data_IF_218102899207
#
_entry.id   IF_218102899207
#
_cell.length_a   1.000
_cell.length_b   1.000
_cell.length_c   1.000
_cell.angle_alpha   90.00
_cell.angle_beta   90.00
_cell.angle_gamma   90.00
#
_symmetry.space_group_name_H-M   'P 1'
#
loop_
_entity.id
_entity.type
_entity.pdbx_description
1 polymer ?
#
# COMPACT_ATOMS: atom_id res chain seq x y z
N UNK A 1 23.43 -23.75 -16.34
CA UNK A 1 22.75 -23.17 -17.43
C UNK A 1 20.91 -22.86 -16.90
N UNK A 2 21.43 -21.55 -16.73
CA UNK A 2 19.79 -20.51 -15.99
C UNK A 2 19.38 -20.02 -16.55
N UNK A 3 18.18 -20.43 -16.72
CA UNK A 3 16.68 -20.11 -17.95
C UNK A 3 16.42 -18.58 -17.26
N UNK A 4 16.57 -17.85 -17.97
CA UNK A 4 15.96 -16.56 -17.16
C UNK A 4 14.91 -16.47 -18.30
N UNK A 5 13.81 -16.46 -17.72
CA UNK A 5 12.30 -15.90 -18.17
C UNK A 5 12.17 -14.48 -18.71
N UNK A 6 12.31 -14.79 -20.24
CA UNK A 6 11.94 -13.35 -21.36
C UNK A 6 10.61 -12.82 -20.26
N UNK A 7 11.11 -11.00 -20.76
CA UNK A 7 9.78 -10.29 -20.56
C UNK A 7 8.84 -10.57 -21.16
N UNK A 8 8.89 -11.78 -21.99
CA UNK A 8 7.38 -11.25 -23.29
C UNK A 8 6.55 -12.98 -22.16
N UNK A 9 7.40 -13.29 -21.37
CA UNK A 9 6.48 -14.56 -20.56
C UNK A 9 5.82 -14.15 -19.45
N UNK A 10 6.80 -12.82 -18.95
CA UNK A 10 5.79 -12.36 -17.93
C UNK A 10 4.80 -11.54 -17.91
N UNK A 11 4.59 -11.25 -19.60
CA UNK A 11 3.06 -10.46 -19.95
C UNK A 11 2.22 -11.27 -20.12
N UNK A 12 2.28 -12.95 -20.16
CA UNK A 12 1.46 -13.57 -20.81
C UNK A 12 0.79 -13.96 -19.45
N UNK A 13 1.28 -14.14 -18.26
CA UNK A 13 0.81 -14.70 -16.58
C UNK A 13 -0.05 -13.60 -16.53
N UNK A 14 -0.08 -12.30 -16.88
CA UNK A 14 -0.94 -11.24 -16.62
C UNK A 14 -2.48 -11.63 -17.14
N UNK A 15 -2.80 -11.98 -18.47
CA UNK A 15 -4.35 -11.62 -19.09
C UNK A 15 -5.10 -12.79 -18.40
N UNK A 16 -4.79 -14.35 -18.09
CA UNK A 16 -5.50 -15.32 -17.85
C UNK A 16 -6.33 -15.21 -16.41
N UNK A 17 -7.05 -14.67 -15.87
CA UNK A 17 -7.47 -14.69 -14.67
C UNK A 17 -9.22 -13.82 -14.51
N UNK A 18 -10.04 -14.88 -15.54
CA UNK A 18 -11.41 -14.17 -15.48
C UNK A 18 -11.57 -15.54 -16.31
N UNK A 19 -12.33 -17.15 -15.81
CA UNK A 19 -13.37 -17.83 -16.19
C UNK A 19 -13.95 -18.54 -15.39
N UNK A 20 -14.76 -18.17 -14.60
CA UNK A 20 -15.55 -19.25 -13.77
C UNK A 20 -15.94 -20.68 -14.49
N UNK A 21 -15.11 -21.32 -13.72
CA UNK A 21 -15.89 -23.09 -14.26
C UNK A 21 -15.62 -23.87 -12.39
N UNK A 22 -16.46 -24.26 -11.92
CA UNK A 22 -16.62 -24.90 -10.90
C UNK A 22 -16.10 -26.40 -11.29
N UNK A 23 -15.56 -26.77 -10.52
CA UNK A 23 -15.51 -27.92 -10.06
C UNK A 23 -15.63 -28.05 -8.44
N UNK A 24 -16.52 -29.36 -8.31
CA UNK A 24 -16.21 -29.42 -6.53
C UNK A 24 -15.16 -30.24 -6.40
N UNK A 25 -13.90 -30.07 -5.57
CA UNK A 25 -13.20 -31.02 -5.35
C UNK A 25 -13.47 -31.33 -3.66
N UNK A 26 -14.04 -32.63 -3.44
CA UNK A 26 -13.43 -32.71 -1.89
C UNK A 26 -12.20 -33.08 -1.31
N UNK A 27 -11.82 -31.89 -0.41
CA UNK A 27 -10.70 -32.61 0.47
C UNK A 27 -9.34 -31.40 1.01
N UNK A 28 -9.45 -31.66 2.40
CA UNK A 28 -8.82 -31.36 3.23
C UNK A 28 -8.91 -29.48 3.44
N UNK A 29 -9.86 -29.07 4.51
CA UNK A 29 -8.82 -27.72 5.00
C UNK A 29 -7.49 -27.29 5.42
N UNK A 30 -7.00 -27.26 5.01
CA UNK A 30 -5.97 -26.03 5.40
C UNK A 30 -6.59 -25.41 6.50
N UNK A 31 -6.19 -26.01 7.99
CA UNK A 31 -5.96 -24.77 8.89
C UNK A 31 -5.81 -23.38 8.21
N UNK A 32 -6.42 -22.12 8.17
CA UNK A 32 -6.49 -21.26 8.32
C UNK A 32 -5.28 -21.01 9.58
N UNK A 33 -4.38 -20.90 9.23
CA UNK A 33 -2.98 -20.13 10.15
C UNK A 33 -3.87 -18.89 10.14
N UNK A 34 -4.59 -18.26 11.45
CA UNK A 34 -5.45 -17.26 12.02
C UNK A 34 -3.75 -16.31 11.94
N UNK A 35 -3.67 -15.47 11.09
CA UNK A 35 -2.35 -14.15 10.78
C UNK A 35 -2.65 -13.44 11.98
N UNK A 36 -1.99 -13.45 13.01
CA UNK A 36 -1.99 -12.67 14.40
C UNK A 36 -1.87 -11.13 14.21
N UNK A 37 -1.22 -10.90 12.53
CA UNK A 37 -0.86 -9.40 12.04
C UNK A 37 -1.75 -8.71 11.55
N UNK A 38 -2.19 -7.82 12.54
CA UNK A 38 -3.29 -7.09 11.80
C UNK A 38 -3.32 -6.55 10.36
N UNK A 39 -4.37 -7.33 9.69
CA UNK A 39 -4.36 -6.82 8.18
C UNK A 39 -5.62 -5.73 7.52
N UNK A 40 -5.21 -5.10 6.65
CA UNK A 40 -6.37 -3.99 6.38
C UNK A 40 -6.74 -4.18 4.92
N UNK A 41 -7.69 -4.27 4.80
CA UNK A 41 -8.22 -4.37 3.07
C UNK A 41 -9.11 -3.11 2.43
N UNK A 42 -9.32 -2.75 3.67
CA UNK A 42 -10.44 -1.50 3.49
C UNK A 42 -10.54 -0.66 5.15
N UNK A 43 -10.81 0.75 4.81
CA UNK A 43 -11.40 1.85 6.24
C UNK A 43 -12.65 1.55 6.34
N UNK A 44 -12.82 2.81 7.20
CA UNK A 44 -14.30 3.30 7.69
C UNK A 44 -15.35 3.36 6.31
N UNK A 45 -16.73 3.46 6.34
CA UNK A 45 -17.45 3.55 5.32
C UNK A 45 -18.15 4.46 5.72
N UNK A 46 -18.31 5.20 6.92
CA UNK A 46 -18.77 6.52 7.40
C UNK A 46 -17.96 7.98 6.75
N UNK A 47 -16.87 7.58 6.22
CA UNK A 47 -15.94 8.98 5.70
C UNK A 47 -16.08 9.12 4.05
N UNK A 48 -16.64 10.25 3.95
CA UNK A 48 -16.48 10.22 2.45
C UNK A 48 -15.00 10.52 1.67
N UNK A 49 -13.58 9.17 1.65
CA UNK A 49 -12.40 9.55 1.13
C UNK A 49 -12.33 8.22 0.82
N UNK A 50 -10.97 8.11 0.19
CA UNK A 50 -10.55 6.68 -0.17
C UNK A 50 -8.75 7.49 0.61
N UNK A 51 -8.58 5.77 0.39
CA UNK A 51 -6.91 6.28 0.43
C UNK A 51 -6.30 6.17 -0.71
N UNK A 52 -5.39 6.58 -1.26
CA UNK A 52 -5.12 6.66 -2.47
C UNK A 52 -3.06 6.08 -2.41
N UNK A 53 -2.91 4.92 -2.55
CA UNK A 53 -2.03 4.11 -2.81
C UNK A 53 -0.95 3.85 -3.92
N UNK A 54 0.33 4.18 -4.03
CA UNK A 54 1.11 3.79 -4.90
C UNK A 54 2.59 2.90 -4.63
N UNK A 55 2.20 1.74 -5.65
CA UNK A 55 3.56 0.94 -5.34
C UNK A 55 4.32 1.08 -6.37
N UNK A 56 5.41 0.52 -6.03
CA UNK A 56 7.42 0.02 -6.97
C UNK A 56 8.17 1.03 -6.80
N UNK A 57 7.22 2.09 -7.01
CA UNK A 57 7.78 3.91 -7.81
C UNK A 57 9.79 4.01 -7.86
N UNK A 58 9.29 3.26 -9.22
CA UNK A 58 11.03 3.21 -9.78
C UNK A 58 11.38 4.19 -10.46
N UNK A 59 10.23 4.72 -11.04
CA UNK A 59 10.46 5.66 -12.19
C UNK A 59 10.48 7.31 -11.64
N UNK A 60 11.45 7.50 -11.89
CA UNK A 60 12.03 9.32 -11.47
C UNK A 60 10.94 10.32 -12.22
N UNK A 61 11.11 10.34 -13.16
CA UNK A 61 9.88 11.35 -14.23
C UNK A 61 8.40 11.12 -14.00
N UNK A 62 7.96 9.95 -13.71
CA UNK A 62 6.58 9.63 -12.86
C UNK A 62 6.42 10.26 -11.41
N UNK A 63 7.39 9.69 -10.76
CA UNK A 63 7.36 10.47 -9.50
C UNK A 63 7.37 11.95 -9.55
N UNK A 64 7.84 12.37 -10.48
CA UNK A 64 8.29 14.21 -10.48
C UNK A 64 6.49 14.31 -11.25
N UNK A 65 5.98 13.90 -12.64
CA UNK A 65 4.41 13.70 -12.74
C UNK A 65 3.78 13.75 -11.64
N UNK A 66 3.28 12.61 -10.89
CA UNK A 66 2.72 12.85 -9.23
C UNK A 66 2.93 13.61 -8.15
N UNK A 67 4.61 14.20 -8.20
CA UNK A 67 4.62 15.35 -7.33
C UNK A 67 4.15 16.75 -7.87
N UNK A 68 4.28 17.20 -9.10
CA UNK A 68 3.09 18.04 -9.83
C UNK A 68 2.13 17.88 -9.66
N UNK A 69 1.18 16.84 -10.01
CA UNK A 69 -0.20 16.67 -9.64
C UNK A 69 -0.82 16.99 -8.00
N UNK A 70 0.32 16.37 -7.15
CA UNK A 70 0.03 16.65 -5.64
C UNK A 70 0.05 18.07 -5.86
N UNK A 71 0.80 19.14 -6.12
CA UNK A 71 0.97 20.55 -5.97
C UNK A 71 -0.20 21.03 -6.43
N UNK A 72 -1.45 20.37 -7.10
CA UNK A 72 -2.42 21.33 -7.70
C UNK A 72 -3.37 20.30 -6.98
N UNK A 73 -3.31 19.20 -5.97
CA UNK A 73 -4.32 18.89 -5.04
C UNK A 73 -3.72 18.92 -3.78
N UNK A 74 -3.44 19.90 -3.22
CA UNK A 74 -2.94 19.94 -2.13
C UNK A 74 -3.48 19.44 -0.42
N UNK A 75 -4.70 19.23 -0.37
CA UNK A 75 -5.69 18.67 0.10
C UNK A 75 -5.74 17.48 0.13
N UNK A 76 -4.92 16.25 -1.02
CA UNK A 76 -5.24 15.11 -1.00
C UNK A 76 -3.71 14.78 -0.31
N UNK A 77 -3.38 13.63 0.36
CA UNK A 77 -2.61 12.59 0.93
C UNK A 77 -2.57 11.69 0.63
N UNK A 78 -1.54 11.17 -0.14
CA UNK A 78 -0.79 9.63 -0.52
C UNK A 78 -0.23 8.65 0.07
N UNK A 79 -0.31 8.04 -0.02
CA UNK A 79 0.45 6.34 0.84
C UNK A 79 1.10 6.20 -0.62
N UNK A 80 2.78 6.06 -0.59
CA UNK A 80 3.41 5.74 -1.25
C UNK A 80 4.22 4.08 -0.79
N UNK A 81 4.27 3.13 -1.54
CA UNK A 81 4.98 1.75 -0.86
C UNK A 81 5.79 1.50 -1.69
N UNK A 82 7.52 2.48 -1.61
CA UNK A 82 8.13 2.03 -2.38
C UNK A 82 9.19 1.07 -2.18
N UNK A 83 9.82 0.32 -3.42
CA UNK A 83 10.85 -0.78 -2.94
C UNK A 83 12.46 0.19 -2.61
N UNK A 84 13.00 -0.72 -2.00
CA UNK A 84 14.30 -0.13 -1.16
C UNK A 84 15.35 0.98 -2.32
N UNK A 85 15.28 -0.06 -3.35
CA UNK A 85 16.18 0.14 -4.62
C UNK A 85 15.65 1.32 -5.34
N UNK A 86 14.24 1.30 -5.59
CA UNK A 86 13.61 2.74 -5.89
C UNK A 86 14.38 4.09 -5.29
N UNK A 87 14.25 3.83 -3.58
CA UNK A 87 14.19 4.34 -2.69
C UNK A 87 15.95 5.52 -2.89
N UNK A 88 17.30 4.17 -3.14
CA UNK A 88 18.32 4.39 -3.10
C UNK A 88 18.55 5.23 -4.70
N UNK A 89 17.91 4.30 -5.83
CA UNK A 89 18.44 4.96 -7.69
C UNK A 89 17.42 6.35 -7.47
N UNK A 90 16.44 6.58 -7.14
CA UNK A 90 16.20 8.18 -7.31
C UNK A 90 16.49 9.26 -6.53
N UNK A 91 16.82 8.45 -5.00
CA UNK A 91 17.65 9.80 -4.69
C UNK A 91 18.81 10.15 -4.85
N UNK A 92 19.53 9.39 -5.82
CA UNK A 92 20.42 9.84 -6.30
C UNK A 92 20.68 10.35 -7.81
N UNK A 93 19.34 10.31 -8.39
CA UNK A 93 18.67 11.15 -9.48
C UNK A 93 18.18 12.53 -8.88
N UNK A 94 17.80 12.31 -8.05
CA UNK A 94 16.94 13.85 -7.31
C UNK A 94 17.11 13.64 -6.02
N UNK A 95 18.30 14.39 -5.04
CA UNK A 95 18.29 14.41 -3.98
C UNK A 95 17.46 15.27 -3.00
N UNK A 96 16.89 14.39 -2.12
CA UNK A 96 15.38 15.16 -1.54
C UNK A 96 13.85 14.63 -1.84
N UNK A 97 13.90 14.25 -2.87
CA UNK A 97 12.69 13.34 -3.39
C UNK A 97 11.62 13.24 -2.52
N UNK A 98 12.51 11.73 -1.99
CA UNK A 98 11.78 11.46 -0.74
C UNK A 98 11.04 12.46 0.32
N UNK A 99 12.36 13.00 0.46
CA UNK A 99 12.01 14.03 1.91
C UNK A 99 11.03 14.90 1.50
N UNK A 100 10.65 15.59 0.24
CA UNK A 100 9.80 16.48 -0.14
C UNK A 100 8.18 16.14 0.23
N UNK A 101 8.20 14.45 -0.84
CA UNK A 101 7.00 13.87 -0.27
C UNK A 101 6.72 13.86 1.27
N UNK A 102 7.46 13.41 1.93
CA UNK A 102 7.16 12.96 3.22
C UNK A 102 6.66 14.49 4.02
N UNK A 103 8.28 15.47 3.90
CA UNK A 103 7.27 17.02 4.56
C UNK A 103 6.11 17.11 3.96
N UNK A 104 5.57 17.08 3.21
CA UNK A 104 4.54 17.51 2.33
C UNK A 104 3.00 16.43 3.18
N UNK A 105 3.72 15.63 3.91
CA UNK A 105 2.70 15.10 4.28
C UNK A 105 2.03 13.79 3.74
N UNK A 106 2.63 13.20 2.87
CA UNK A 106 2.40 11.98 2.48
C UNK A 106 3.20 11.05 3.12
N UNK A 107 2.40 9.85 3.16
CA UNK A 107 3.18 8.67 3.54
C UNK A 107 3.94 7.78 3.03
N UNK A 108 4.72 6.89 3.81
CA UNK A 108 5.87 6.02 2.86
C UNK A 108 5.43 4.56 3.92
N UNK A 109 5.26 3.41 2.95
CA UNK A 109 5.34 2.53 3.78
C UNK A 109 6.20 1.48 2.79
N UNK A 110 6.28 -0.19 3.84
CA UNK A 110 7.19 -1.20 3.09
C UNK A 110 6.70 -1.82 1.95
N UNK A 111 7.52 -1.72 1.29
CA UNK A 111 7.44 -2.98 -0.02
C UNK A 111 8.40 -3.82 -0.50
N UNK A 112 9.15 -4.21 0.40
CA UNK A 112 10.40 -5.00 0.14
C UNK A 112 11.74 -3.90 -0.64
N UNK A 113 12.84 -4.99 -0.52
CA UNK A 113 13.78 -4.22 -0.79
C UNK A 113 13.59 -4.08 -2.54
N UNK A 114 13.51 -4.92 -3.35
CA UNK A 114 13.56 -5.17 -4.47
C UNK A 114 12.37 -5.51 -5.21
N UNK A 115 11.39 -5.96 -4.50
CA UNK A 115 9.92 -6.65 -5.09
C UNK A 115 10.19 -7.63 -5.73
N UNK A 116 11.07 -8.58 -4.99
CA UNK A 116 11.62 -10.13 -4.84
C UNK A 116 11.17 -11.10 -4.10
N UNK A 117 10.99 -11.83 -4.09
CA UNK A 117 10.85 -13.64 -3.61
C UNK A 117 10.55 -13.40 -2.20
N UNK A 118 9.96 -12.01 -1.08
CA UNK A 118 9.66 -12.24 0.21
C UNK A 118 9.03 -13.38 0.63
N UNK A 119 8.23 -13.66 -0.08
CA UNK A 119 7.13 -14.57 0.34
C UNK A 119 7.79 -16.18 0.92
N UNK A 120 9.23 -16.22 -0.34
CA UNK A 120 9.26 -17.37 0.16
C UNK A 120 11.08 -17.64 0.88
N UNK A 121 11.69 -16.43 1.21
CA UNK A 121 12.97 -16.58 2.22
C UNK A 121 12.52 -17.22 3.77
N UNK A 122 13.45 -17.34 4.28
CA UNK A 122 13.23 -16.83 5.66
C UNK A 122 12.66 -15.79 6.51
N UNK A 123 12.21 -15.82 7.79
CA UNK A 123 12.11 -14.66 8.52
C UNK A 123 12.68 -14.01 8.86
N UNK A 124 14.01 -14.43 8.99
CA UNK A 124 15.38 -13.32 9.55
C UNK A 124 15.75 -12.88 8.75
N UNK A 125 15.92 -13.68 6.59
CA UNK A 125 15.88 -12.51 5.77
C UNK A 125 15.03 -11.49 5.16
N UNK A 126 14.03 -12.12 5.43
CA UNK A 126 12.72 -10.87 5.54
C UNK A 126 12.35 -10.00 6.43
N UNK A 127 13.05 -10.12 7.85
CA UNK A 127 13.77 -8.77 9.01
C UNK A 127 14.47 -7.99 8.38
N UNK A 128 15.84 -8.88 7.89
CA UNK A 128 16.97 -8.23 7.36
C UNK A 128 16.70 -7.40 6.21
N UNK A 129 15.52 -7.44 5.21
CA UNK A 129 15.21 -6.95 3.94
C UNK A 129 14.02 -5.57 4.61
N UNK A 130 13.64 -5.71 5.47
CA UNK A 130 13.24 -5.27 6.00
C UNK A 130 13.57 -3.96 6.67
N UNK A 131 14.81 -3.86 7.49
CA UNK A 131 15.99 -3.54 8.02
C UNK A 131 17.03 -2.48 7.03
N UNK A 132 17.20 -3.12 6.08
CA UNK A 132 17.82 -2.40 4.95
C UNK A 132 16.81 -1.17 4.47
N UNK A 133 15.77 -1.49 3.86
CA UNK A 133 14.64 -0.65 3.50
C UNK A 133 14.79 0.27 4.30
N UNK A 134 14.37 0.03 5.67
CA UNK A 134 14.40 1.25 6.37
C UNK A 134 15.43 1.76 6.71
N UNK A 135 16.37 1.50 6.86
CA UNK A 135 18.33 2.27 6.76
C UNK A 135 18.22 3.31 5.30
N UNK A 136 17.68 2.91 3.80
CA UNK A 136 17.89 3.45 2.97
C UNK A 136 17.08 4.53 3.56
N UNK A 137 15.84 4.70 3.77
CA UNK A 137 14.32 5.53 4.03
C UNK A 137 15.05 6.25 5.06
N UNK A 138 15.73 6.05 6.27
CA UNK A 138 15.87 6.91 7.28
C UNK A 138 17.16 8.16 6.67
N UNK A 139 18.05 7.15 5.51
CA UNK A 139 19.20 8.00 5.51
C UNK A 139 18.86 9.16 4.02
N UNK A 140 17.82 9.05 3.31
CA UNK A 140 17.15 10.17 2.91
C UNK A 140 16.53 11.09 3.36
N UNK A 141 15.70 10.36 4.39
CA UNK A 141 14.70 11.54 4.61
C UNK A 141 15.63 12.70 6.16
N UNK A 142 16.47 12.30 6.26
CA UNK A 142 17.92 12.31 7.26
C UNK A 142 17.60 12.11 8.59
N UNK A 143 16.48 11.47 9.20
CA UNK A 143 16.00 10.69 10.62
C UNK A 143 15.40 9.44 10.16
N UNK A 144 15.21 8.78 11.12
CA UNK A 144 14.09 7.25 11.33
C UNK A 144 12.75 7.89 11.09
N UNK A 145 12.17 7.91 10.09
CA UNK A 145 10.46 8.39 9.79
C UNK A 145 9.60 7.24 10.86
N UNK A 146 8.17 7.38 11.04
CA UNK A 146 7.37 6.17 11.44
C UNK A 146 6.93 5.71 10.20
N UNK A 147 7.21 4.17 9.84
CA UNK A 147 6.48 3.23 9.08
C UNK A 147 5.60 2.37 9.71
N UNK A 148 4.54 2.46 8.95
CA UNK A 148 3.24 1.78 10.14
C UNK A 148 2.71 1.09 9.72
N UNK A 149 2.49 1.20 7.89
CA UNK A 149 1.97 -0.11 6.88
C UNK A 149 3.30 -0.11 6.08
N UNK A 150 2.79 -1.67 6.36
CA UNK A 150 3.56 -2.57 5.00
C UNK A 150 2.65 -3.17 3.85
N UNK A 151 3.15 -3.37 2.89
CA UNK A 151 2.43 -4.19 2.03
C UNK A 151 3.56 -5.35 0.95
N UNK A 152 3.09 -6.64 1.03
CA UNK A 152 3.35 -7.68 0.06
C UNK A 152 3.47 -7.62 -1.24
N UNK A 153 4.70 -7.51 -1.66
CA UNK A 153 4.95 -7.84 -3.37
C UNK A 153 3.74 -9.24 -4.01
N UNK A 154 3.04 -7.94 -5.04
CA UNK A 154 2.36 -9.52 -5.28
C UNK A 154 1.07 -9.66 -4.44
N UNK A 155 0.71 -9.11 -3.72
CA UNK A 155 0.08 -9.20 -2.47
C UNK A 155 -0.20 -10.51 -1.72
N UNK A 156 0.94 -11.34 -1.66
CA UNK A 156 1.21 -12.63 -1.37
C UNK A 156 1.46 -12.29 0.06
N UNK A 157 0.47 -12.72 1.06
CA UNK A 157 0.69 -12.95 2.00
C UNK A 157 1.42 -14.46 2.51
N UNK A 158 2.48 -13.79 3.38
CA UNK A 158 2.92 -15.18 3.87
C UNK A 158 3.84 -15.45 5.53
N UNK A 159 4.01 -16.15 6.01
CA UNK A 159 5.04 -16.03 7.63
C UNK A 159 5.53 -15.56 7.69
N UNK A 160 6.72 -15.51 6.25
CA UNK A 160 8.23 -14.42 6.08
C UNK A 160 7.65 -12.99 6.26
N UNK A 161 6.42 -12.46 5.73
CA UNK A 161 5.73 -11.19 5.73
C UNK A 161 4.98 -10.83 7.04
N UNK A 162 4.28 -11.71 7.82
CA UNK A 162 3.84 -11.82 9.36
C UNK A 162 4.98 -11.90 9.79
N UNK A 163 6.17 -12.26 9.81
CA UNK A 163 7.21 -12.32 10.49
C UNK A 163 7.63 -10.83 10.55
N UNK A 164 7.97 -9.88 9.51
CA UNK A 164 8.32 -8.73 9.83
C UNK A 164 6.68 -7.41 10.56
N UNK A 165 5.79 -7.55 10.11
CA UNK A 165 4.93 -7.07 10.82
C UNK A 165 4.78 -7.47 12.03
N UNK A 166 4.89 -8.83 12.82
CA UNK A 166 4.85 -8.61 13.82
C UNK A 166 6.34 -8.47 14.92
N UNK A 167 7.17 -8.37 14.19
CA UNK A 167 8.56 -7.68 14.96
C UNK A 167 8.88 -6.59 14.73
N UNK A 168 8.32 -5.93 13.72
CA UNK A 168 8.26 -4.11 13.21
C UNK A 168 6.95 -3.58 13.56
N UNK A 169 6.10 -3.83 14.31
CA UNK A 169 4.87 -3.54 14.47
C UNK A 169 4.11 -2.57 13.58
N UNK A 170 4.36 -3.30 12.47
CA UNK A 170 3.52 -2.69 11.17
C UNK A 170 1.94 -3.41 10.64
N UNK A 171 0.80 -2.74 10.45
CA UNK A 171 -0.45 -3.37 10.10
C UNK A 171 0.02 -3.60 8.02
N UNK A 172 -0.22 -4.65 7.88
CA UNK A 172 -0.31 -5.27 6.60
C UNK A 172 -1.56 -4.68 5.75
N UNK A 173 -1.02 -4.46 4.65
CA UNK A 173 -2.46 -3.63 4.08
C UNK A 173 -2.19 -3.90 2.81
N UNK A 174 -3.58 -4.20 2.26
CA UNK A 174 -4.05 -4.96 0.88
C UNK A 174 -4.46 -3.22 0.27
N UNK A 175 -5.41 -4.50 -0.57
CA UNK A 175 -6.68 -3.19 -1.47
C UNK A 175 -8.06 -3.57 -1.87
N UNK A 176 -8.71 -2.59 -1.71
CA UNK A 176 -10.59 -3.24 -1.87
C UNK A 176 -10.57 -2.52 -3.06
N UNK A 177 -10.05 -1.62 -3.84
CA UNK A 177 -10.00 -1.57 -5.72
C UNK A 177 -8.88 -1.17 -6.28
N UNK A 178 -8.83 -1.17 -7.37
CA UNK A 178 -7.34 -0.50 -8.48
C UNK A 178 -7.87 0.15 -9.44
N UNK A 179 -6.99 1.21 -9.28
CA UNK A 179 -7.77 2.32 -10.79
C UNK A 179 -6.27 2.13 -11.58
N UNK A 180 -5.97 1.09 -12.11
CA UNK A 180 -4.90 1.30 -12.60
C UNK A 180 -5.46 1.09 -13.97
N UNK A 181 -4.38 0.93 -15.14
CA UNK A 181 -4.53 0.37 -16.35
C UNK A 181 -4.66 0.90 -17.61
N UNK A 182 -5.92 0.47 -18.21
CA UNK A 182 -6.36 2.06 -19.11
C UNK A 182 -7.10 3.03 -18.36
N UNK A 183 -7.09 4.44 -19.40
CA UNK A 183 -7.85 5.38 -18.53
C UNK A 183 -9.42 5.05 -18.44
N UNK A 184 -10.01 4.76 -19.38
CA UNK A 184 -11.65 4.51 -19.04
C UNK A 184 -11.82 3.48 -18.27
N UNK A 185 -11.21 2.69 -18.06
CA UNK A 185 -11.01 1.53 -16.90
C UNK A 185 -10.83 1.96 -15.49
N UNK A 186 -9.86 2.91 -15.39
CA UNK A 186 -9.53 3.50 -14.03
C UNK A 186 -10.13 4.25 -14.00
N UNK A 187 -10.66 5.59 -14.49
CA UNK A 187 -11.84 6.57 -14.27
C UNK A 187 -13.30 5.59 -13.91
N UNK A 188 -13.84 4.73 -14.40
CA UNK A 188 -14.91 3.93 -14.23
C UNK A 188 -14.62 3.10 -12.97
N UNK A 189 -13.28 2.61 -12.25
CA UNK A 189 -13.06 2.47 -11.01
C UNK A 189 -13.62 2.85 -9.96
N UNK A 190 -12.56 4.82 -9.91
CA UNK A 190 -12.60 5.77 -9.49
C UNK A 190 -14.20 6.17 -9.04
N UNK A 191 -14.68 6.01 -10.19
CA UNK A 191 -16.42 6.82 -10.22
C UNK A 191 -17.35 5.70 -9.12
N UNK A 192 -16.63 4.66 -9.47
CA UNK A 192 -17.42 2.91 -8.31
C UNK A 192 -17.25 3.18 -7.15
N UNK A 193 -15.69 3.95 -6.85
CA UNK A 193 -15.42 4.12 -5.24
C UNK A 193 -16.37 3.77 -4.15
N UNK A 194 -16.09 2.96 -2.75
CA UNK A 194 -16.89 3.44 -2.10
C UNK A 194 -15.98 3.88 -0.83
N UNK A 195 -17.00 4.58 0.11
CA UNK A 195 -16.36 5.18 1.29
C UNK A 195 -15.25 3.93 1.78
N UNK A 196 -13.82 4.68 2.31
CA UNK A 196 -12.53 4.12 2.69
C UNK A 196 -11.82 2.88 2.13
N UNK A 197 -12.41 3.20 0.67
CA UNK A 197 -11.61 2.01 -0.21
C UNK A 197 -10.84 2.38 -0.13
N UNK A 198 -9.34 1.33 -0.03
CA UNK A 198 -7.94 1.25 -0.56
C UNK A 198 -7.60 0.88 -2.17
N UNK A 199 -7.09 2.17 -1.96
CA UNK A 199 -7.00 2.07 -3.53
C UNK A 199 -5.13 1.49 -4.30
N UNK A 200 -5.01 0.86 -5.15
CA UNK A 200 -4.02 0.29 -5.49
C UNK A 200 -3.96 0.92 -6.87
N UNK A 201 -2.56 1.71 -6.87
CA UNK A 201 -1.92 1.94 -8.41
C UNK A 201 -1.04 1.97 -8.03
N UNK A 202 0.14 1.91 -9.43
CA UNK A 202 1.56 2.06 -9.75
C UNK A 202 2.04 3.34 -10.17
N UNK A 203 3.73 4.01 -10.16
CA UNK A 203 3.58 5.06 -10.82
C UNK A 203 4.33 4.47 -12.16
N UNK A 204 2.65 4.14 -13.05
CA UNK A 204 2.93 4.23 -14.41
C UNK A 204 2.06 4.72 -15.29
N UNK A 205 2.41 5.66 -16.72
CA UNK A 205 1.88 6.66 -16.74
C UNK A 205 0.19 6.10 -17.39
N UNK A 206 0.12 5.05 -17.68
CA UNK A 206 -1.08 4.86 -17.39
C UNK A 206 -2.32 4.95 -15.95
N UNK A 207 -1.30 4.94 -14.83
CA UNK A 207 -2.34 4.59 -13.63
C UNK A 207 -2.11 6.43 -13.13
N UNK A 208 -1.09 6.99 -13.62
CA UNK A 208 -0.70 9.22 -13.43
C UNK A 208 -1.73 9.52 -14.45
N UNK A 209 -2.05 9.00 -15.80
CA UNK A 209 -3.34 9.55 -16.50
C UNK A 209 -4.74 8.99 -15.86
N UNK A 210 -5.23 7.84 -14.96
CA UNK A 210 -6.30 7.70 -14.56
C UNK A 210 -6.17 8.55 -13.35
N UNK A 211 -5.03 8.74 -12.52
CA UNK A 211 -4.84 9.72 -11.27
C UNK A 211 -4.96 11.51 -12.17
N UNK A 212 -4.75 11.53 -12.73
CA UNK A 212 -5.25 13.18 -13.10
C UNK A 212 -6.42 13.65 -13.23
N UNK A 213 -7.55 12.54 -13.90
CA UNK A 213 -8.72 12.33 -14.47
C UNK A 213 -9.82 11.83 -13.02
N UNK A 214 -9.22 10.92 -12.16
CA UNK A 214 -9.42 10.71 -11.21
C UNK A 214 -9.77 11.40 -9.80
N UNK A 215 -8.46 12.50 -9.74
CA UNK A 215 -8.41 13.87 -8.76
C UNK A 215 -9.26 14.62 -9.06
N UNK A 216 -9.26 15.09 -10.01
CA UNK A 216 -10.51 15.82 -10.78
C UNK A 216 -11.97 15.86 -9.79
N UNK A 217 -12.21 14.23 -10.42
CA UNK A 217 -13.74 13.67 -10.40
C UNK A 217 -13.47 13.78 -8.48
N UNK A 218 -12.81 13.64 -7.90
CA UNK A 218 -12.99 13.40 -6.55
C UNK A 218 -12.81 14.75 -5.40
N UNK A 219 -12.38 15.71 -6.25
CA UNK A 219 -12.48 16.91 -5.63
C UNK A 219 -14.01 17.34 -6.55
N UNK A 220 -14.51 17.54 -7.62
CA UNK A 220 -15.72 17.92 -7.75
C UNK A 220 -16.91 16.97 -6.92
N UNK A 221 -16.48 16.23 -6.56
CA UNK A 221 -17.62 15.51 -5.50
C UNK A 221 -17.46 15.03 -4.49
N UNK A 222 -16.85 16.46 -3.84
CA UNK A 222 -16.75 16.39 -2.47
C UNK A 222 -16.20 15.49 -2.08
N UNK A 223 -15.16 14.62 -2.37
CA UNK A 223 -14.29 12.93 -1.61
C UNK A 223 -13.21 13.97 -1.43
N UNK A 224 -12.78 12.97 -0.50
CA UNK A 224 -11.40 13.22 0.26
C UNK A 224 -10.60 12.51 -0.70
N UNK A 225 -9.01 12.22 -0.58
CA UNK A 225 -7.95 11.29 -0.57
C UNK A 225 -7.18 11.14 0.65
N UNK A 226 -7.01 10.23 1.40
CA UNK A 226 -6.27 10.21 2.62
C UNK A 226 -5.25 9.62 2.75
N UNK A 227 -3.98 9.56 3.81
CA UNK A 227 -2.79 8.81 4.09
C UNK A 227 -3.64 7.22 4.81
N UNK A 228 -3.41 6.23 4.84
CA UNK A 228 -3.39 5.15 5.67
C UNK A 228 -3.57 5.06 6.99
N UNK A 229 -2.61 6.09 7.97
CA UNK A 229 -3.11 6.39 8.81
C UNK A 229 -4.16 7.07 9.24
N UNK A 230 -4.43 7.97 8.50
CA UNK A 230 -5.73 8.79 8.73
C UNK A 230 -7.00 8.11 8.46
N UNK A 231 -6.92 7.02 7.59
CA UNK A 231 -8.01 5.80 7.07
C UNK A 231 -8.05 4.72 8.28
N UNK A 232 -6.72 4.30 8.81
CA UNK A 232 -6.99 2.99 9.76
C UNK A 232 -7.59 3.71 11.47
N UNK A 233 -6.89 5.17 11.74
CA UNK A 233 -6.97 6.01 12.71
C UNK A 233 -8.98 6.37 12.78
N UNK A 234 -9.62 6.30 11.72
CA UNK A 234 -10.76 6.44 12.00
C UNK A 234 -11.42 5.18 12.11
N UNK A 235 -10.71 4.25 11.52
CA UNK A 235 -11.55 2.85 11.77
C UNK A 235 -11.30 1.95 12.75
N UNK A 236 -10.34 2.73 13.68
CA UNK A 236 -9.95 1.99 15.03
C UNK A 236 -11.13 2.78 16.02
N UNK A 237 -11.10 4.13 16.08
CA UNK A 237 -11.89 5.10 16.37
C UNK A 237 -13.48 4.36 16.51
N UNK A 238 -14.10 4.13 15.39
CA UNK A 238 -15.18 3.16 14.81
C UNK A 238 -15.47 2.25 15.90
N UNK A 239 -13.96 1.35 15.80
CA UNK A 239 -14.56 -0.06 16.26
C UNK A 239 -14.85 0.10 18.05
N UNK A 240 -13.82 1.09 18.71
CA UNK A 240 -13.94 1.24 19.96
C UNK A 240 -14.91 1.99 20.27
N UNK A 241 -15.90 2.89 19.25
CA UNK A 241 -17.01 3.53 19.98
C UNK A 241 -18.26 2.43 19.76
N UNK A 242 -18.33 1.32 19.11
CA UNK A 242 -18.72 0.32 19.23
C UNK A 242 -18.92 -0.79 19.77
N UNK A 243 -17.78 -0.52 20.75
CA UNK A 243 -17.74 -1.55 21.51
C UNK A 243 -17.79 -1.01 22.86
N UNK A 244 -18.34 0.07 22.57
CA UNK A 244 -18.39 1.29 24.20
C UNK A 244 -16.82 1.19 24.79
N UNK A 245 -15.79 1.35 24.39
CA UNK A 245 -14.64 1.40 24.85
C UNK A 245 -14.16 2.93 24.72
N UNK A 246 -14.03 3.93 25.39
CA UNK A 246 -13.58 5.27 25.59
C UNK A 246 -11.92 4.98 25.75
N UNK A 247 -10.83 5.11 24.67
CA UNK A 247 -10.02 5.13 24.72
C UNK A 247 -9.31 6.55 24.15
N UNK A 248 -8.77 7.12 25.48
CA UNK A 248 -7.88 8.74 24.90
C UNK A 248 -7.21 8.22 24.52
N UNK A 249 -6.21 9.25 23.99
CA UNK A 249 -5.05 9.08 22.55
C UNK A 249 -3.49 8.73 24.02
N UNK A 250 -3.13 7.65 23.53
CA UNK A 250 -2.17 7.38 23.91
C UNK A 250 -2.49 6.11 25.35
N UNK A 251 -3.14 5.38 25.41
CA UNK A 251 -3.32 4.33 25.91
C UNK A 251 -3.37 3.03 24.76
N UNK A 252 -1.92 2.03 25.18
CA UNK A 252 -2.45 0.80 24.78
C UNK A 252 -3.44 -0.10 24.65
N UNK A 253 -4.26 -0.38 23.39
CA UNK A 253 -5.26 -1.37 23.65
C UNK A 253 -4.53 -2.40 24.73
N UNK A 254 -5.34 -2.73 25.27
CA UNK A 254 -5.46 -3.29 26.64
C UNK A 254 -6.82 -4.53 26.14
N UNK A 255 -6.42 -5.86 26.08
CA UNK A 255 -6.88 -6.81 25.61
C UNK A 255 -8.48 -6.93 25.62
N UNK A 256 -8.64 -6.49 26.92
CA UNK A 256 -10.47 -6.13 27.84
C UNK A 256 -11.15 -5.71 26.69
N UNK A 257 -10.90 -4.71 25.06
CA UNK A 257 -11.81 -4.38 24.41
C UNK A 257 -11.60 -5.05 23.45
N UNK A 258 -10.99 -6.46 23.35
CA UNK A 258 -11.03 -7.27 21.72
C UNK A 258 -11.92 -8.61 22.07
N UNK A 259 -12.67 -8.32 23.60
CA UNK A 259 -13.57 -10.46 23.64
C UNK A 259 -14.99 -9.53 23.27
#
# INVERSE_FOLDING_TARGET
MTDQLSRRDFLKINVAGLASLGFAHSGRFQEDVSSTVPTIWKGSDRRRYVALTYDDCYLLRRMHDLEELLATYTEFKITLFPVGVAIQNLERQDAGIWKRFYENGHEIGYHSWDHGGIHVISAERALADFDRWMAALSGVIGYAPRVHFSRPPYGVLSPSFDAIAQARDQVVTMWSTGWGGELAVGLKAAQNSHNGDIVLMHIRTQDLNTSREAYQWLRDNDWGAVTLTKLYDDLLLEQNQSAGCDVGWGAALTRSCIE
#
